data_IF_547834627724
#
_entry.id   IF_547834627724
#
_cell.length_a   1.000
_cell.length_b   1.000
_cell.length_c   1.000
_cell.angle_alpha   90.00
_cell.angle_beta   90.00
_cell.angle_gamma   90.00
#
_symmetry.space_group_name_H-M   'P 1'
#
loop_
_entity.id
_entity.type
_entity.pdbx_description
1 polymer ?
#
# COMPACT_ATOMS: atom_id res chain seq x y z
N UNK A 1 -7.09 5.99 -25.55
CA UNK A 1 -6.09 5.27 -26.41
C UNK A 1 -5.74 3.89 -26.23
N UNK A 2 -5.57 3.58 -24.89
CA UNK A 2 -5.11 1.94 -24.75
C UNK A 2 -6.72 1.05 -25.00
N UNK A 3 -7.98 1.71 -25.04
CA UNK A 3 -8.84 0.73 -24.99
C UNK A 3 -9.15 0.38 -26.67
N UNK A 4 -9.00 1.63 -27.23
CA UNK A 4 -8.71 1.26 -28.84
C UNK A 4 -7.99 -0.10 -29.36
N UNK A 5 -6.72 -0.06 -28.56
CA UNK A 5 -5.72 -1.16 -28.76
C UNK A 5 -5.95 -2.48 -28.48
N UNK A 6 -7.56 -2.71 -27.87
CA UNK A 6 -7.88 -3.93 -27.78
C UNK A 6 -7.32 -4.65 -26.35
N UNK A 7 -6.59 -3.72 -25.01
CA UNK A 7 -5.56 -4.60 -24.57
C UNK A 7 -6.66 -4.73 -23.62
N UNK A 8 -6.48 -6.41 -22.89
CA UNK A 8 -7.19 -6.89 -21.94
C UNK A 8 -7.48 -5.65 -20.87
N UNK A 9 -8.86 -5.60 -20.05
CA UNK A 9 -8.91 -4.60 -19.23
C UNK A 9 -8.19 -5.10 -17.99
N UNK A 10 -7.45 -5.97 -17.63
CA UNK A 10 -6.86 -6.22 -16.27
C UNK A 10 -5.66 -5.15 -16.53
N UNK A 11 -4.90 -5.53 -17.44
CA UNK A 11 -3.90 -4.74 -18.48
C UNK A 11 -4.00 -3.16 -18.53
N UNK A 12 -5.03 -2.72 -19.08
CA UNK A 12 -5.35 -1.56 -19.01
C UNK A 12 -5.33 -1.07 -18.03
N UNK A 13 -6.12 -1.67 -16.88
CA UNK A 13 -5.50 -1.33 -15.25
C UNK A 13 -4.51 -0.65 -14.99
N UNK A 14 -3.27 -2.10 -14.81
CA UNK A 14 -2.09 -1.98 -14.38
C UNK A 14 -1.39 -0.82 -14.89
N UNK A 15 -1.49 -0.34 -16.57
CA UNK A 15 -0.86 0.03 -17.06
C UNK A 15 -1.64 1.96 -16.26
N UNK A 16 -2.62 1.67 -16.37
CA UNK A 16 -3.19 3.33 -15.94
C UNK A 16 -2.99 3.70 -14.12
N UNK A 17 -2.87 2.65 -13.55
CA UNK A 17 -2.45 2.52 -11.96
C UNK A 17 -0.81 3.00 -12.19
N UNK A 18 -0.24 2.37 -13.18
CA UNK A 18 1.67 2.64 -13.29
C UNK A 18 1.20 4.25 -13.51
N UNK A 19 0.96 4.97 -14.05
CA UNK A 19 0.81 6.05 -15.11
C UNK A 19 0.60 7.12 -13.83
N UNK A 20 -0.87 6.74 -13.44
CA UNK A 20 -1.05 7.38 -12.29
C UNK A 20 -0.18 7.63 -11.19
N UNK A 21 0.19 6.73 -10.35
CA UNK A 21 1.70 6.73 -9.33
C UNK A 21 2.74 6.86 -9.53
N UNK A 22 3.46 6.92 -10.67
CA UNK A 22 4.61 7.31 -10.52
C UNK A 22 5.46 8.41 -10.40
N UNK A 23 4.07 9.52 -10.81
CA UNK A 23 4.42 10.81 -9.91
C UNK A 23 3.99 10.58 -8.57
N UNK A 24 3.62 10.06 -7.78
CA UNK A 24 3.83 10.29 -6.27
C UNK A 24 5.30 10.43 -5.56
N UNK A 25 5.89 9.70 -6.23
CA UNK A 25 7.23 9.19 -5.58
C UNK A 25 8.03 10.66 -5.37
N UNK A 26 8.06 11.87 -6.09
CA UNK A 26 8.45 12.35 -6.02
C UNK A 26 8.07 13.15 -4.10
N UNK A 27 6.98 12.36 -3.76
CA UNK A 27 6.53 13.08 -2.42
C UNK A 27 6.90 11.86 -1.17
N UNK A 28 7.70 10.83 -1.96
CA UNK A 28 7.59 9.40 -1.30
C UNK A 28 8.62 10.04 0.11
N UNK A 29 9.44 11.09 0.36
CA UNK A 29 10.39 11.21 1.87
C UNK A 29 9.27 12.49 2.39
N UNK A 30 8.51 12.36 2.43
CA UNK A 30 7.15 13.29 2.91
C UNK A 30 6.06 13.07 3.24
N UNK A 31 6.19 11.41 2.76
CA UNK A 31 4.80 10.69 2.77
C UNK A 31 4.99 9.95 4.64
N UNK A 32 3.48 9.75 5.20
CA UNK A 32 3.68 9.49 6.46
C UNK A 32 4.16 8.06 6.19
N UNK A 33 4.55 6.89 7.25
CA UNK A 33 5.15 5.60 7.03
C UNK A 33 4.13 4.87 6.47
N UNK A 34 2.44 4.73 7.36
CA UNK A 34 1.66 3.63 6.46
C UNK A 34 1.58 4.37 4.60
N UNK A 35 1.00 5.28 5.00
CA UNK A 35 1.07 5.86 3.58
C UNK A 35 2.31 5.21 2.66
N UNK A 36 3.44 5.60 2.60
CA UNK A 36 4.78 4.59 2.27
C UNK A 36 4.86 3.54 2.10
N UNK A 37 4.34 2.95 3.29
CA UNK A 37 4.53 1.42 3.28
C UNK A 37 3.17 0.49 2.21
N UNK A 38 2.14 1.18 2.59
CA UNK A 38 0.97 1.04 1.04
C UNK A 38 1.45 0.96 -0.19
N UNK A 39 2.05 2.16 -0.64
CA UNK A 39 2.41 2.43 -1.50
C UNK A 39 3.41 1.42 -2.34
N UNK A 40 4.84 0.75 -1.24
CA UNK A 40 5.44 -0.21 -1.60
C UNK A 40 4.78 -1.49 -1.51
N UNK A 41 3.84 -1.52 -0.76
CA UNK A 41 3.02 -2.82 -1.09
C UNK A 41 2.31 -3.28 -2.32
N UNK A 42 2.09 -2.23 -3.10
CA UNK A 42 0.87 -1.98 -4.27
C UNK A 42 1.03 -3.41 -4.98
N UNK A 43 0.68 -3.96 -5.61
CA UNK A 43 0.96 -5.51 -6.91
C UNK A 43 1.62 -4.85 -8.17
N UNK A 44 1.16 -3.44 -8.09
CA UNK A 44 2.22 -2.57 -9.36
C UNK A 44 3.11 -1.87 -9.09
N UNK A 45 3.19 -2.01 -7.47
CA UNK A 45 4.83 -1.20 -7.43
C UNK A 45 6.33 -1.55 -8.07
N UNK A 46 6.80 -2.65 -8.20
CA UNK A 46 7.70 -3.24 -9.14
C UNK A 46 7.67 -2.18 -10.66
N UNK A 47 6.72 -2.30 -11.27
CA UNK A 47 6.74 -1.58 -12.46
C UNK A 47 6.77 0.21 -12.30
N UNK A 48 5.54 0.65 -10.98
CA UNK A 48 6.00 2.15 -11.07
C UNK A 48 7.31 2.42 -10.85
N UNK A 49 7.97 1.52 -9.74
CA UNK A 49 9.35 1.74 -9.95
C UNK A 49 10.46 1.83 -10.62
N UNK A 50 10.35 1.15 -11.49
CA UNK A 50 10.90 0.46 -13.10
C UNK A 50 10.93 1.95 -13.94
N UNK A 51 9.14 2.49 -14.09
CA UNK A 51 9.28 3.46 -14.74
C UNK A 51 9.94 4.79 -13.85
N UNK A 52 9.85 5.07 -12.87
CA UNK A 52 10.95 5.96 -12.11
C UNK A 52 11.88 6.28 -12.40
N UNK A 53 12.27 4.96 -12.51
CA UNK A 53 13.98 4.43 -12.71
C UNK A 53 14.11 5.19 -14.34
N UNK A 54 13.35 4.13 -15.28
CA UNK A 54 13.50 5.24 -16.69
C UNK A 54 13.35 6.63 -16.99
N UNK A 55 12.26 7.25 -15.91
CA UNK A 55 11.88 8.55 -15.87
C UNK A 55 13.23 9.73 -15.75
N UNK A 56 13.82 9.16 -14.31
CA UNK A 56 14.99 9.89 -14.08
C UNK A 56 16.41 9.72 -14.64
N UNK A 57 16.50 8.44 -15.58
CA UNK A 57 17.05 8.35 -16.42
C UNK A 57 17.22 9.50 -17.03
N UNK A 58 15.69 9.14 -18.10
CA UNK A 58 15.67 10.07 -19.37
C UNK A 58 15.88 11.42 -19.35
N UNK A 59 15.81 12.13 -17.80
CA UNK A 59 15.56 13.45 -17.64
C UNK A 59 16.50 14.20 -17.35
N UNK A 60 17.01 14.04 -16.10
CA UNK A 60 18.16 14.70 -15.06
C UNK A 60 19.19 13.58 -14.52
N UNK A 61 18.73 12.33 -14.46
CA UNK A 61 20.02 11.39 -14.01
C UNK A 61 19.85 11.09 -12.53
N UNK A 62 18.94 12.36 -12.04
CA UNK A 62 19.31 11.89 -10.16
C UNK A 62 18.29 10.94 -9.70
N UNK A 63 18.76 10.33 -8.66
CA UNK A 63 18.41 8.70 -8.44
C UNK A 63 18.23 8.79 -7.22
N UNK A 64 18.24 10.09 -6.42
CA UNK A 64 17.71 10.02 -4.88
C UNK A 64 16.58 9.92 -4.55
N UNK A 65 15.55 10.04 -5.17
CA UNK A 65 13.79 9.08 -4.74
C UNK A 65 14.25 8.03 -4.99
N UNK A 66 14.70 7.55 -6.03
CA UNK A 66 14.83 5.84 -6.65
C UNK A 66 15.58 5.43 -4.92
N UNK A 67 16.64 5.71 -4.85
CA UNK A 67 17.82 5.72 -3.67
C UNK A 67 17.15 4.95 -2.10
N UNK A 68 16.26 6.16 -1.95
CA UNK A 68 15.43 6.49 -0.97
C UNK A 68 14.61 5.68 -1.08
N UNK A 69 13.73 5.21 -2.25
CA UNK A 69 12.65 3.94 -2.08
C UNK A 69 12.95 2.46 -2.09
N UNK A 70 13.95 2.47 -2.69
CA UNK A 70 14.65 1.28 -2.73
C UNK A 70 15.00 0.94 -1.12
N UNK A 71 15.60 2.16 -0.36
CA UNK A 71 16.32 1.69 0.87
C UNK A 71 15.03 0.95 1.95
N UNK A 72 14.09 1.92 1.69
CA UNK A 72 12.94 1.88 2.42
C UNK A 72 11.90 0.73 1.85
N UNK A 73 12.09 0.21 0.87
CA UNK A 73 11.80 -1.20 0.50
C UNK A 73 12.56 -2.35 1.06
N UNK A 74 13.95 -1.71 1.21
CA UNK A 74 14.20 -3.21 1.94
C UNK A 74 14.14 -3.24 3.50
N UNK A 75 14.41 -2.30 4.02
CA UNK A 75 13.95 -1.71 5.52
C UNK A 75 12.71 -2.53 5.88
N UNK A 76 11.50 -2.24 5.07
CA UNK A 76 10.01 -3.12 4.96
C UNK A 76 9.91 -4.59 5.28
N UNK A 77 10.88 -5.33 4.10
CA UNK A 77 11.35 -6.57 3.79
C UNK A 77 11.98 -7.42 4.74
N UNK A 78 12.73 -6.60 5.89
CA UNK A 78 12.85 -6.89 7.05
C UNK A 78 11.79 -6.84 8.10
N UNK A 79 10.72 -6.45 8.13
CA UNK A 79 9.68 -6.25 8.71
C UNK A 79 8.41 -7.30 8.31
N UNK A 80 8.59 -8.76 8.55
CA UNK A 80 7.58 -9.59 8.03
C UNK A 80 6.58 -9.42 8.47
N UNK A 81 6.19 -9.01 9.74
CA UNK A 81 4.62 -9.00 10.68
C UNK A 81 3.94 -7.54 9.68
N UNK A 82 4.36 -6.63 8.60
CA UNK A 82 3.84 -5.86 8.39
C UNK A 82 3.94 -5.92 6.80
N UNK A 83 4.30 -7.28 6.41
CA UNK A 83 4.13 -7.60 5.06
C UNK A 83 2.48 -7.88 4.28
N UNK A 84 1.76 -8.42 5.62
CA UNK A 84 0.32 -9.15 5.72
C UNK A 84 -0.27 -8.60 6.24
N UNK A 85 -1.75 -8.39 5.94
CA UNK A 85 -2.69 -8.12 7.23
C UNK A 85 -2.80 -8.93 8.50
N UNK A 86 -2.62 -8.39 9.79
CA UNK A 86 -2.55 -9.03 10.96
C UNK A 86 -4.14 -9.53 11.23
N UNK A 87 -4.95 -9.26 10.47
CA UNK A 87 -6.61 -9.60 10.54
C UNK A 87 -7.38 -9.11 9.40
N UNK A 88 -8.45 -9.91 8.77
CA UNK A 88 -8.93 -10.08 7.91
C UNK A 88 -10.48 -10.03 8.25
N UNK A 89 -11.18 -9.83 7.01
CA UNK A 89 -12.37 -9.38 7.47
C UNK A 89 -13.18 -10.47 8.17
N UNK A 90 -12.94 -11.68 7.73
CA UNK A 90 -13.25 -12.63 8.54
C UNK A 90 -12.95 -12.80 9.80
N UNK A 91 -12.38 -12.36 10.59
CA UNK A 91 -11.68 -11.72 12.00
C UNK A 91 -12.76 -10.70 12.54
N UNK A 92 -13.31 -10.06 11.42
CA UNK A 92 -13.69 -8.97 11.94
C UNK A 92 -15.64 -9.32 12.44
N UNK A 93 -15.66 -10.59 11.37
CA UNK A 93 -17.34 -10.56 11.51
C UNK A 93 -17.44 -11.59 12.62
N UNK A 94 -16.84 -12.15 12.85
CA UNK A 94 -16.41 -13.32 14.03
C UNK A 94 -16.70 -12.45 15.33
N UNK A 95 -16.22 -10.88 15.54
CA UNK A 95 -16.15 -10.30 16.58
C UNK A 95 -17.57 -9.52 16.22
N UNK A 96 -18.38 -10.04 15.59
CA UNK A 96 -19.69 -9.10 15.33
C UNK A 96 -20.14 -8.44 14.42
N UNK A 97 -19.12 -7.72 13.39
CA UNK A 97 -19.16 -6.62 13.10
C UNK A 97 -20.28 -7.57 11.53
N UNK A 98 -21.09 -6.54 11.06
CA UNK A 98 -21.67 -6.74 9.74
C UNK A 98 -21.10 -6.71 8.50
N UNK A 99 -21.06 -7.73 7.68
CA UNK A 99 -20.37 -7.34 6.10
C UNK A 99 -20.77 -6.21 5.68
N UNK A 100 -20.41 -5.60 5.28
CA UNK A 100 -20.81 -4.19 4.42
C UNK A 100 -19.21 -3.51 4.35
N UNK A 101 -19.87 -2.03 3.47
CA UNK A 101 -18.82 -0.68 3.10
C UNK A 101 -18.18 -0.44 5.09
N UNK A 102 -18.91 -0.44 5.83
CA UNK A 102 -17.93 -0.45 7.16
C UNK A 102 -17.36 -1.31 7.41
N UNK A 103 -17.00 -2.44 7.28
CA UNK A 103 -16.37 -3.73 7.31
C UNK A 103 -14.90 -3.03 6.43
N UNK A 104 -14.68 -3.27 4.81
CA UNK A 104 -13.68 -2.56 4.87
C UNK A 104 -13.31 -1.36 5.10
N UNK A 105 -13.68 -0.49 5.55
CA UNK A 105 -13.39 0.94 5.86
C UNK A 105 -12.97 0.42 7.34
N UNK A 106 -12.91 -0.25 8.05
CA UNK A 106 -12.52 -1.03 9.47
C UNK A 106 -11.42 -1.02 9.12
N UNK A 107 -11.41 -2.19 8.41
CA UNK A 107 -9.67 -3.22 7.91
C UNK A 107 -8.79 -2.11 7.30
N UNK A 108 -8.95 -1.52 6.66
CA UNK A 108 -7.60 -0.54 6.01
C UNK A 108 -7.87 0.40 7.08
N UNK A 109 -8.86 0.75 8.02
CA UNK A 109 -8.15 1.85 9.29
C UNK A 109 -7.23 1.06 10.02
N UNK A 110 -7.52 -0.43 10.35
CA UNK A 110 -6.06 -1.39 10.70
C UNK A 110 -5.26 -1.62 9.70
N UNK A 111 -5.13 -2.07 8.76
CA UNK A 111 -4.37 -1.81 7.79
C UNK A 111 -3.17 -0.99 8.06
N UNK A 112 -3.46 0.56 8.26
CA UNK A 112 -3.26 1.98 8.30
C UNK A 112 -2.50 1.88 9.51
N UNK A 113 -2.91 1.50 10.45
CA UNK A 113 -2.59 1.21 12.12
C UNK A 113 -0.91 0.19 11.95
N UNK A 114 -1.26 -0.72 11.88
CA UNK A 114 -0.51 -2.44 11.53
C UNK A 114 0.50 -1.67 10.59
N UNK A 115 0.57 -0.63 9.56
CA UNK A 115 1.97 -0.30 8.77
C UNK A 115 2.39 1.02 9.49
N UNK A 116 1.76 1.92 10.42
CA UNK A 116 2.13 2.82 11.26
C UNK A 116 3.20 2.05 12.49
N UNK A 117 2.79 0.87 12.65
CA UNK A 117 3.94 -0.23 14.06
C UNK A 117 2.77 0.20 14.89
N UNK A 118 1.64 0.60 15.03
CA UNK A 118 1.08 1.05 15.98
C UNK A 118 0.66 -0.41 16.89
N UNK A 119 0.49 -1.35 16.34
CA UNK A 119 0.33 -2.72 16.89
C UNK A 119 1.29 -3.85 16.76
N UNK A 120 2.12 -4.43 17.90
CA UNK A 120 2.69 -5.97 17.16
C UNK A 120 2.59 -7.05 17.61
N UNK A 121 0.91 -7.10 17.67
CA UNK A 121 0.08 -8.59 17.62
C UNK A 121 -1.06 -8.30 17.40
N UNK A 122 -1.54 -10.03 16.87
CA UNK A 122 -3.11 -9.91 16.32
C UNK A 122 -3.71 -9.66 17.19
N UNK A 123 -4.08 -9.72 18.75
CA UNK A 123 -4.19 -9.22 19.72
C UNK A 123 -4.44 -8.06 19.86
N UNK A 124 -3.53 -7.21 19.38
CA UNK A 124 -3.04 -5.68 19.80
C UNK A 124 -4.60 -5.37 18.58
N UNK A 125 -4.35 -5.82 17.84
CA UNK A 125 -4.69 -5.29 16.46
C UNK A 125 -6.59 -5.71 16.41
N UNK A 126 -7.10 -6.72 17.09
CA UNK A 126 -8.23 -6.82 17.17
C UNK A 126 -8.91 -6.31 18.11
N UNK A 127 -8.20 -5.87 19.70
CA UNK A 127 -8.80 -4.95 20.17
C UNK A 127 -8.77 -3.63 19.98
N UNK A 128 -8.19 -3.07 19.16
CA UNK A 128 -8.35 -1.87 18.84
C UNK A 128 -9.67 -1.76 17.87
N UNK A 129 -9.69 -2.89 17.03
CA UNK A 129 -10.95 -2.73 16.05
C UNK A 129 -12.21 -2.82 16.53
N UNK A 130 -12.22 -3.43 17.60
CA UNK A 130 -12.83 -3.89 18.01
C UNK A 130 -13.64 -2.10 19.09
N UNK A 131 -12.82 -1.69 19.72
CA UNK A 131 -13.02 0.02 20.42
C UNK A 131 -13.64 0.80 19.13
N UNK A 132 -12.68 0.91 17.82
CA UNK A 132 -13.04 1.51 16.64
C UNK A 132 -14.74 1.16 16.60
N UNK A 133 -15.07 -0.11 16.32
CA UNK A 133 -16.03 -0.71 16.32
C UNK A 133 -17.33 -0.30 17.26
N UNK A 134 -17.07 0.23 18.12
CA UNK A 134 -17.85 0.31 19.82
C UNK A 134 -18.85 -0.68 19.98
N UNK A 135 -17.62 -1.71 20.35
CA UNK A 135 -18.23 -3.05 20.47
C UNK A 135 -17.89 -3.47 21.92
#
# INVERSE_FOLDING_TARGET
ILQRLRFPNAEIEAIVQTVRYHMQFKDAPKMRKATLRRMLLRPTFDLELEQHRLDCLGSHGLMEIYDFIREQQTVLQKKPLLLEPMISGRDLIELGIEPGPALGQLLDAVRDQQLAEAFSTREEALAWAKEKADL
#
